data_IF_197024288892
#
_entry.id   IF_197024288892
#
_cell.length_a   1.000
_cell.length_b   1.000
_cell.length_c   1.000
_cell.angle_alpha   90.00
_cell.angle_beta   90.00
_cell.angle_gamma   90.00
#
_symmetry.space_group_name_H-M   'P 1'
#
loop_
_entity.id
_entity.type
_entity.pdbx_description
1 polymer ?
#
# COMPACT_ATOMS: atom_id res chain seq x y z
N UNK A 1 13.78 -51.15 2.13
CA UNK A 1 13.22 -50.01 1.16
C UNK A 1 12.16 -49.27 1.36
N UNK A 2 11.75 -47.68 1.20
CA UNK A 2 11.24 -46.83 2.17
C UNK A 2 12.27 -46.43 2.96
N UNK A 3 12.55 -45.01 3.21
CA UNK A 3 11.96 -43.97 2.41
C UNK A 3 12.35 -42.85 2.02
N UNK A 4 12.25 -42.56 1.09
CA UNK A 4 12.27 -41.65 -0.20
C UNK A 4 11.38 -40.22 -0.60
N UNK A 5 10.61 -40.11 0.68
CA UNK A 5 9.86 -38.95 0.71
C UNK A 5 9.66 -38.03 1.85
N UNK A 6 10.49 -37.45 1.95
CA UNK A 6 10.26 -36.03 2.85
C UNK A 6 10.83 -34.99 2.59
N UNK A 7 11.77 -34.74 1.65
CA UNK A 7 12.33 -33.42 0.74
C UNK A 7 11.66 -32.53 0.22
N UNK A 8 10.51 -32.88 -0.27
CA UNK A 8 9.89 -31.94 -1.47
C UNK A 8 8.76 -31.14 -0.58
N UNK A 9 8.57 -31.21 0.13
CA UNK A 9 7.44 -29.96 1.23
C UNK A 9 8.31 -29.31 1.36
N UNK A 10 9.46 -28.61 2.04
CA UNK A 10 10.15 -27.60 1.70
C UNK A 10 10.33 -26.59 0.82
N UNK A 11 10.82 -27.14 -0.66
CA UNK A 11 11.17 -26.74 -1.90
C UNK A 11 10.18 -25.89 -2.57
N UNK A 12 8.58 -26.61 -1.92
CA UNK A 12 7.60 -25.86 -2.32
C UNK A 12 7.13 -24.87 -2.38
N UNK A 13 7.44 -24.15 -0.97
CA UNK A 13 7.25 -22.97 -0.42
C UNK A 13 8.46 -21.52 -0.90
N UNK A 14 9.52 -22.06 -1.30
CA UNK A 14 10.60 -21.03 -1.66
C UNK A 14 9.97 -20.30 -2.85
N UNK A 15 9.53 -21.49 -4.06
CA UNK A 15 9.39 -21.35 -5.37
C UNK A 15 8.03 -20.01 -5.23
N UNK A 16 6.82 -20.24 -4.65
CA UNK A 16 5.94 -19.71 -4.15
C UNK A 16 6.14 -18.02 -3.75
N UNK A 17 7.38 -17.71 -2.42
CA UNK A 17 8.18 -16.56 -2.17
C UNK A 17 8.29 -16.26 -3.42
N UNK A 18 9.08 -16.33 -4.06
CA UNK A 18 10.01 -15.49 -5.08
C UNK A 18 8.84 -15.26 -6.17
N UNK A 19 8.05 -16.28 -6.76
CA UNK A 19 6.76 -15.25 -7.45
C UNK A 19 6.03 -14.40 -7.58
N UNK A 20 5.84 -14.04 -6.47
CA UNK A 20 5.03 -12.41 -6.26
C UNK A 20 5.93 -11.45 -6.07
N UNK A 21 7.61 -11.38 -5.83
CA UNK A 21 8.21 -10.15 -5.42
C UNK A 21 8.60 -9.08 -6.16
N UNK A 22 8.35 -9.83 -7.41
CA UNK A 22 8.13 -9.21 -9.18
C UNK A 22 7.26 -8.62 -9.43
N UNK A 23 6.14 -8.68 -8.79
CA UNK A 23 4.94 -8.61 -9.35
C UNK A 23 3.92 -6.56 -8.75
N UNK A 24 4.92 -6.35 -8.09
CA UNK A 24 4.24 -5.00 -7.21
C UNK A 24 4.31 -3.92 -7.56
N UNK A 25 5.67 -3.95 -8.68
CA UNK A 25 6.03 -2.31 -9.39
C UNK A 25 5.71 -2.21 -10.90
N UNK A 26 5.02 -3.21 -11.32
CA UNK A 26 4.72 -2.80 -12.90
C UNK A 26 3.47 -2.50 -12.77
N UNK A 27 2.77 -1.55 -13.36
CA UNK A 27 1.77 -1.05 -14.05
C UNK A 27 0.87 -2.07 -14.12
N UNK A 28 -0.07 -2.97 -13.23
CA UNK A 28 -0.62 -4.28 -13.51
C UNK A 28 -1.91 -3.66 -15.28
N UNK A 29 -0.82 -4.02 -16.43
CA UNK A 29 -1.30 -4.10 -17.69
C UNK A 29 -3.05 -4.26 -17.70
N UNK A 30 -3.50 -3.52 -17.72
CA UNK A 30 -5.25 -3.71 -17.41
C UNK A 30 -5.94 -5.08 -18.77
N UNK A 31 -5.45 -5.94 -18.39
CA UNK A 31 -5.66 -6.89 -19.64
C UNK A 31 -6.31 -8.05 -18.52
N UNK A 32 -7.56 -8.38 -19.56
CA UNK A 32 -8.25 -9.68 -19.08
C UNK A 32 -8.49 -10.22 -20.20
N UNK A 33 -8.47 -11.69 -19.86
CA UNK A 33 -8.74 -12.99 -20.92
C UNK A 33 -9.83 -13.23 -20.76
N UNK A 34 -10.80 -13.79 -19.65
CA UNK A 34 -11.68 -14.17 -18.86
C UNK A 34 -12.51 -13.34 -18.01
N UNK A 35 -13.75 -13.53 -17.44
CA UNK A 35 -14.80 -12.77 -16.52
C UNK A 35 -13.79 -13.06 -15.28
N UNK A 36 -12.91 -13.62 -14.15
CA UNK A 36 -12.71 -13.49 -13.42
C UNK A 36 -11.36 -12.57 -13.66
N UNK A 37 -10.45 -12.60 -14.30
CA UNK A 37 -9.66 -11.74 -15.01
C UNK A 37 -10.81 -9.88 -14.48
N UNK A 38 -11.69 -10.20 -15.20
CA UNK A 38 -12.35 -8.69 -15.69
C UNK A 38 -13.09 -8.37 -14.36
N UNK A 39 -13.45 -9.43 -13.29
CA UNK A 39 -13.52 -8.66 -11.84
C UNK A 39 -12.60 -8.08 -11.31
N UNK A 40 -11.60 -8.34 -11.50
CA UNK A 40 -10.39 -7.90 -10.35
C UNK A 40 -9.80 -6.87 -10.76
N UNK A 41 -10.04 -6.44 -12.57
CA UNK A 41 -10.02 -5.21 -13.10
C UNK A 41 -11.34 -4.44 -12.81
N UNK A 42 -12.27 -4.42 -12.81
CA UNK A 42 -13.36 -3.66 -12.49
C UNK A 42 -13.55 -3.24 -10.65
N UNK A 43 -12.75 -4.37 -9.86
CA UNK A 43 -12.44 -3.88 -8.63
C UNK A 43 -11.28 -2.87 -8.02
N UNK A 44 -10.04 -2.97 -9.16
CA UNK A 44 -9.27 -2.30 -9.22
C UNK A 44 -9.84 -1.00 -8.95
N UNK A 45 -10.27 -0.82 -10.59
CA UNK A 45 -10.89 0.70 -11.00
C UNK A 45 -11.47 1.15 -9.77
N UNK A 46 -12.42 0.11 -8.77
CA UNK A 46 -13.43 0.72 -7.71
C UNK A 46 -12.29 1.12 -6.52
N UNK A 47 -11.67 0.71 -6.61
CA UNK A 47 -10.64 0.92 -5.10
C UNK A 47 -9.83 2.15 -5.72
N UNK A 48 -9.60 2.23 -7.15
CA UNK A 48 -8.63 3.47 -7.28
C UNK A 48 -9.64 4.68 -7.37
N UNK A 49 -10.88 4.59 -7.30
CA UNK A 49 -12.11 6.09 -7.58
C UNK A 49 -12.47 5.96 -6.21
N UNK A 50 -12.49 5.45 -5.26
CA UNK A 50 -12.59 5.37 -3.90
C UNK A 50 -11.85 6.47 -2.79
N UNK A 51 -10.30 5.65 -3.14
CA UNK A 51 -9.04 6.27 -2.78
C UNK A 51 -8.85 7.67 -3.48
N UNK A 52 -8.96 7.81 -4.66
CA UNK A 52 -8.79 9.40 -5.52
C UNK A 52 -10.18 10.21 -4.98
N UNK A 53 -11.01 9.84 -4.64
CA UNK A 53 -12.21 10.39 -4.23
C UNK A 53 -11.91 11.35 -3.15
N UNK A 54 -11.02 10.84 -1.82
CA UNK A 54 -10.67 11.92 -0.84
C UNK A 54 -9.39 12.89 -1.28
N UNK A 55 -8.98 12.13 -2.22
CA UNK A 55 -7.34 13.10 -2.45
C UNK A 55 -7.67 13.56 -3.63
N UNK A 56 -9.56 14.19 -3.91
CA UNK A 56 -10.04 15.01 -4.68
C UNK A 56 -10.27 16.00 -3.67
N UNK A 57 -10.99 15.42 -2.74
CA UNK A 57 -11.83 16.36 -1.41
C UNK A 57 -10.79 16.99 -0.94
N UNK A 58 -9.68 16.65 -0.77
CA UNK A 58 -8.01 17.20 -0.14
C UNK A 58 -8.17 18.53 -1.31
N UNK A 59 -7.86 18.01 -1.96
CA UNK A 59 -7.15 18.82 -3.08
C UNK A 59 -8.13 19.76 -3.36
N UNK A 60 -9.50 19.80 -2.84
CA UNK A 60 -10.48 21.02 -3.65
C UNK A 60 -10.51 21.85 -2.66
N UNK A 61 -9.65 21.27 -1.01
CA UNK A 61 -9.53 22.33 -0.04
C UNK A 61 -8.53 22.93 0.11
N UNK A 62 -7.29 22.73 -0.75
CA UNK A 62 -6.30 23.27 -1.07
C UNK A 62 -6.56 24.48 -2.61
N UNK A 63 -7.25 23.73 -3.57
CA UNK A 63 -7.29 24.59 -5.06
C UNK A 63 -8.33 25.89 -4.60
N UNK A 64 -9.26 25.72 -4.37
CA UNK A 64 -9.89 27.20 -4.07
C UNK A 64 -9.50 28.12 -3.74
N UNK A 65 -8.77 27.90 -2.34
CA UNK A 65 -7.85 29.23 -2.21
C UNK A 65 -6.92 29.92 -2.94
N UNK A 66 -6.57 28.88 -2.94
CA UNK A 66 -4.73 29.50 -4.43
C UNK A 66 -5.11 29.53 -5.40
N UNK A 67 -6.36 29.32 -5.88
CA UNK A 67 -7.17 30.27 -7.57
C UNK A 67 -7.43 31.20 -6.88
N UNK A 68 -8.06 31.80 -5.95
CA UNK A 68 -9.02 32.68 -5.89
C UNK A 68 -7.60 33.70 -5.28
N UNK A 69 -5.96 33.33 -4.89
CA UNK A 69 -5.67 34.27 -4.71
C UNK A 69 -4.70 34.35 -5.69
N UNK A 70 -4.20 33.63 -6.67
CA UNK A 70 -3.38 34.13 -7.82
C UNK A 70 -4.36 34.55 -9.41
N UNK A 71 -5.71 34.43 -9.00
CA UNK A 71 -6.57 35.25 -10.18
C UNK A 71 -6.27 36.49 -9.77
N UNK A 72 -5.97 37.03 -8.34
CA UNK A 72 -5.85 38.53 -8.61
C UNK A 72 -4.39 38.58 -8.34
N UNK A 73 -3.47 38.04 -8.10
CA UNK A 73 -2.05 38.65 -7.83
C UNK A 73 -0.94 38.18 -8.98
N UNK A 74 -1.06 36.67 -9.63
CA UNK A 74 -0.73 36.37 -10.75
C UNK A 74 -1.29 35.53 -11.83
N UNK A 75 -1.68 35.80 -12.32
CA UNK A 75 -2.45 34.99 -13.93
C UNK A 75 -2.18 34.32 -14.81
N UNK A 76 -0.51 34.35 -14.79
CA UNK A 76 0.12 33.22 -14.95
C UNK A 76 -0.03 32.25 -14.27
N UNK A 77 0.32 32.50 -12.62
CA UNK A 77 0.18 30.72 -12.05
C UNK A 77 -1.23 30.81 -12.16
N UNK A 78 -2.30 31.55 -12.07
CA UNK A 78 -3.20 30.81 -11.77
C UNK A 78 -4.02 29.99 -13.01
N UNK A 79 -3.48 30.26 -14.29
CA UNK A 79 -3.95 29.44 -15.55
C UNK A 79 -3.10 28.00 -15.59
N UNK A 80 -1.73 28.12 -15.06
CA UNK A 80 -1.18 26.84 -14.56
C UNK A 80 -1.70 26.12 -13.37
N UNK A 81 -2.46 26.67 -12.87
CA UNK A 81 -3.17 25.67 -11.32
C UNK A 81 -4.71 25.55 -12.12
N UNK A 82 -5.42 26.12 -12.43
CA UNK A 82 -6.66 26.06 -13.03
C UNK A 82 -6.97 25.12 -13.74
N UNK A 83 -6.21 25.18 -14.93
CA UNK A 83 -6.39 24.23 -16.09
C UNK A 83 -6.15 22.80 -15.96
N UNK A 84 -5.24 22.58 -15.29
CA UNK A 84 -4.56 20.68 -14.16
C UNK A 84 -5.57 20.50 -13.84
N UNK A 85 -5.88 21.48 -12.78
CA UNK A 85 -7.00 20.88 -11.38
C UNK A 85 -8.65 21.15 -11.92
N UNK A 86 -8.89 21.65 -13.17
CA UNK A 86 -10.54 21.14 -14.12
C UNK A 86 -10.06 20.03 -15.08
N UNK A 87 -8.64 19.91 -15.39
CA UNK A 87 -9.17 18.06 -16.01
C UNK A 87 -8.89 17.41 -14.91
N UNK A 88 -8.53 17.55 -14.22
CA UNK A 88 -8.38 16.55 -12.91
C UNK A 88 -9.34 15.88 -12.49
N UNK A 89 -10.32 16.60 -12.02
CA UNK A 89 -12.17 16.67 -11.96
C UNK A 89 -12.46 15.67 -13.22
N UNK A 90 -12.37 16.51 -14.46
CA UNK A 90 -13.33 16.14 -15.74
C UNK A 90 -12.80 14.14 -15.53
N UNK A 91 -11.44 14.40 -15.57
CA UNK A 91 -11.03 12.79 -16.30
C UNK A 91 -11.42 12.01 -14.94
N UNK A 92 -11.79 12.30 -13.08
CA UNK A 92 -11.96 11.54 -12.47
C UNK A 92 -13.50 10.78 -12.62
N UNK A 93 -14.27 12.31 -12.87
CA UNK A 93 -15.79 11.96 -13.47
C UNK A 93 -15.85 10.78 -15.08
N UNK A 94 -15.23 10.70 -15.84
CA UNK A 94 -15.14 10.01 -17.05
C UNK A 94 -15.02 9.10 -16.39
N UNK A 95 -13.75 8.51 -15.64
CA UNK A 95 -13.82 7.65 -15.26
C UNK A 95 -14.42 6.64 -14.77
N UNK A 96 -15.39 7.22 -13.04
CA UNK A 96 -16.41 6.86 -12.48
C UNK A 96 -17.81 6.60 -13.37
N UNK A 97 -18.37 7.13 -13.88
CA UNK A 97 -18.66 7.08 -15.12
C UNK A 97 -18.85 5.80 -16.04
N UNK A 98 -17.63 5.72 -16.65
CA UNK A 98 -17.25 4.32 -17.41
C UNK A 98 -17.34 2.99 -16.40
N UNK A 99 -17.24 3.46 -15.14
CA UNK A 99 -16.91 2.47 -14.37
C UNK A 99 -17.99 1.69 -14.27
N UNK A 100 -19.31 3.04 -13.86
CA UNK A 100 -20.70 2.50 -13.19
C UNK A 100 -21.66 2.12 -14.53
N UNK A 101 -20.80 1.95 -15.99
CA UNK A 101 -21.71 1.56 -17.21
C UNK A 101 -20.86 0.40 -17.30
N UNK A 102 -19.73 -0.11 -17.16
CA UNK A 102 -19.07 -1.64 -16.92
C UNK A 102 -19.42 -2.26 -15.86
N UNK A 103 -19.62 -1.27 -14.71
CA UNK A 103 -19.70 -2.57 -13.65
C UNK A 103 -21.41 -3.03 -13.66
N UNK A 104 -22.62 -2.23 -14.75
CA UNK A 104 -23.74 -2.58 -14.61
C UNK A 104 -24.23 -3.65 -15.85
N UNK A 105 -22.94 -3.36 -16.89
CA UNK A 105 -22.88 -4.12 -18.08
C UNK A 105 -22.36 -5.78 -17.84
N UNK A 106 -21.11 -5.83 -16.80
CA UNK A 106 -21.10 -7.08 -15.65
C UNK A 106 -21.76 -8.02 -15.38
N UNK A 107 -22.72 -6.60 -14.36
CA UNK A 107 -23.82 -7.68 -13.61
C UNK A 107 -25.00 -7.46 -14.54
N UNK A 108 -25.43 -7.50 -16.10
CA UNK A 108 -26.11 -7.56 -16.75
C UNK A 108 -25.82 -9.38 -17.40
N UNK A 109 -24.44 -9.48 -17.67
CA UNK A 109 -23.43 -10.58 -18.17
C UNK A 109 -24.10 -11.58 -17.27
N UNK A 110 -23.97 -11.56 -15.96
CA UNK A 110 -23.64 -12.62 -15.07
C UNK A 110 -25.22 -13.05 -15.10
N UNK A 111 -25.99 -11.92 -15.25
CA UNK A 111 -27.55 -12.43 -14.27
C UNK A 111 -27.94 -13.41 -15.56
N UNK A 112 -27.30 -13.31 -17.27
CA UNK A 112 -27.87 -14.05 -17.96
C UNK A 112 -27.39 -15.75 -18.49
N UNK A 113 -26.54 -16.14 -17.12
CA UNK A 113 -25.85 -17.48 -17.53
C UNK A 113 -25.21 -16.86 -18.80
N UNK A 114 -24.48 -16.15 -19.56
CA UNK A 114 -23.90 -16.22 -20.52
C UNK A 114 -22.68 -15.54 -19.93
N UNK A 115 -21.38 -16.99 -19.82
CA UNK A 115 -20.33 -16.70 -19.42
C UNK A 115 -19.26 -16.54 -20.26
N UNK A 116 -19.61 -16.78 -21.42
CA UNK A 116 -18.68 -15.94 -22.54
C UNK A 116 -18.68 -14.03 -22.85
N UNK A 117 -17.57 -13.70 -22.48
CA UNK A 117 -17.01 -12.54 -23.38
C UNK A 117 -17.72 -12.15 -24.46
N UNK A 118 -17.28 -13.44 -25.08
CA UNK A 118 -17.90 -12.85 -27.06
C UNK A 118 -19.07 -13.25 -27.06
N UNK A 119 -19.86 -13.32 -26.20
CA UNK A 119 -21.28 -13.12 -26.58
C UNK A 119 -21.53 -11.99 -26.90
N UNK A 120 -22.80 -11.41 -27.68
CA UNK A 120 -23.21 -10.09 -28.10
C UNK A 120 -24.70 -9.59 -27.33
N UNK A 121 -24.66 -8.92 -26.05
CA UNK A 121 -25.22 -8.07 -25.23
C UNK A 121 -26.88 -7.99 -26.47
N UNK A 122 -27.67 -7.80 -25.93
CA UNK A 122 -29.15 -7.57 -26.56
C UNK A 122 -28.99 -5.86 -27.08
N UNK A 123 -29.79 -5.83 -28.27
CA UNK A 123 -29.39 -4.12 -28.82
C UNK A 123 -28.28 -3.60 -28.79
N UNK A 124 -26.77 -4.41 -29.22
CA UNK A 124 -25.79 -3.81 -29.69
C UNK A 124 -24.89 -4.79 -30.48
N UNK A 125 -24.38 -4.59 -31.54
CA UNK A 125 -23.66 -5.05 -32.63
C UNK A 125 -22.18 -5.44 -32.13
N UNK A 126 -21.50 -5.66 -30.93
CA UNK A 126 -20.23 -5.87 -30.64
C UNK A 126 -20.57 -6.50 -29.12
N UNK A 127 -19.38 -7.44 -29.43
CA UNK A 127 -19.22 -8.68 -27.78
C UNK A 127 -19.06 -7.38 -26.66
N UNK A 128 -19.89 -8.63 -25.65
CA UNK A 128 -19.35 -8.09 -24.31
C UNK A 128 -17.45 -7.28 -23.94
N UNK A 129 -16.93 -8.53 -24.89
CA UNK A 129 -15.54 -8.23 -24.80
C UNK A 129 -15.17 -7.01 -25.44
N UNK A 130 -15.38 -6.75 -26.43
CA UNK A 130 -15.31 -5.71 -26.90
C UNK A 130 -15.58 -3.87 -26.17
N UNK A 131 -16.53 -4.47 -26.25
CA UNK A 131 -17.51 -3.14 -24.66
C UNK A 131 -16.93 -2.97 -23.97
N UNK A 132 -16.07 -4.11 -22.72
CA UNK A 132 -15.65 -3.96 -21.95
C UNK A 132 -13.86 -3.57 -22.11
N UNK A 133 -13.15 -3.47 -23.70
CA UNK A 133 -11.89 -3.47 -23.81
C UNK A 133 -12.04 -1.30 -24.61
N UNK A 134 -13.27 -1.50 -25.04
CA UNK A 134 -13.84 0.36 -24.72
C UNK A 134 -13.51 1.10 -23.52
N UNK A 135 -14.44 0.54 -23.16
CA UNK A 135 -14.55 0.74 -20.96
C UNK A 135 -13.14 0.90 -20.52
N UNK A 136 -12.12 0.00 -20.37
CA UNK A 136 -10.55 0.03 -20.49
C UNK A 136 -9.91 0.96 -20.87
N UNK A 137 -10.25 1.20 -22.36
CA UNK A 137 -9.32 2.06 -23.36
C UNK A 137 -9.25 3.65 -22.57
N UNK A 138 -10.72 3.74 -22.50
CA UNK A 138 -11.33 4.70 -21.96
C UNK A 138 -10.57 5.25 -20.61
N UNK A 139 -11.03 4.65 -19.46
CA UNK A 139 -10.79 4.12 -18.02
C UNK A 139 -8.77 4.99 -18.34
N UNK A 140 -7.96 4.31 -18.86
CA UNK A 140 -6.73 4.18 -19.12
C UNK A 140 -6.24 5.39 -19.28
N UNK A 141 -6.90 5.84 -20.36
CA UNK A 141 -6.61 7.61 -21.15
C UNK A 141 -6.63 8.67 -20.32
N UNK A 142 -7.86 8.35 -19.34
CA UNK A 142 -8.46 9.25 -18.27
C UNK A 142 -7.37 9.12 -17.17
N UNK A 143 -7.06 7.96 -16.88
CA UNK A 143 -6.41 7.64 -15.65
C UNK A 143 -4.66 8.23 -15.97
N UNK A 144 -4.17 8.55 -17.27
CA UNK A 144 -3.23 8.80 -17.78
C UNK A 144 -2.92 10.43 -17.86
N UNK A 145 -4.22 10.97 -18.26
CA UNK A 145 -4.55 12.56 -18.15
C UNK A 145 -4.43 12.99 -16.70
N UNK A 146 -5.16 12.45 -16.10
CA UNK A 146 -5.54 12.51 -14.23
C UNK A 146 -3.59 12.68 -13.76
N UNK A 147 -2.87 11.45 -14.03
CA UNK A 147 -1.87 11.84 -13.53
C UNK A 147 -0.83 12.91 -14.03
N UNK A 148 -0.48 12.78 -15.48
CA UNK A 148 -0.14 14.32 -15.91
C UNK A 148 -0.28 15.41 -15.54
N UNK A 149 -2.07 16.06 -15.60
CA UNK A 149 -2.53 17.08 -14.67
C UNK A 149 -2.06 17.03 -13.27
N UNK A 150 -1.67 16.68 -12.31
CA UNK A 150 -1.28 16.02 -11.18
C UNK A 150 0.17 16.61 -10.97
N UNK A 151 0.93 15.67 -12.01
CA UNK A 151 2.37 16.04 -12.34
C UNK A 151 2.58 18.07 -12.31
N UNK A 152 2.06 18.44 -13.44
CA UNK A 152 1.69 20.03 -13.75
C UNK A 152 1.74 20.60 -12.55
N UNK A 153 0.24 20.28 -11.58
CA UNK A 153 0.23 21.05 -10.17
C UNK A 153 1.58 21.17 -9.30
N UNK A 154 2.09 19.65 -9.27
CA UNK A 154 3.04 19.40 -8.42
C UNK A 154 4.12 20.45 -8.92
N UNK A 155 4.34 20.88 -10.22
CA UNK A 155 5.31 21.54 -11.02
C UNK A 155 4.98 23.07 -10.46
N UNK A 156 4.09 23.04 -10.74
CA UNK A 156 3.08 24.70 -10.04
C UNK A 156 3.87 25.38 -8.99
N UNK A 157 3.14 24.28 -8.27
CA UNK A 157 3.41 24.42 -6.96
C UNK A 157 4.95 24.66 -6.19
N UNK A 158 5.93 23.52 -6.69
CA UNK A 158 7.07 23.68 -6.66
C UNK A 158 7.36 24.98 -7.10
N UNK A 159 7.53 25.63 -8.22
CA UNK A 159 8.26 27.31 -8.67
C UNK A 159 7.12 27.79 -8.10
N UNK A 160 6.40 27.96 -6.81
CA UNK A 160 5.78 28.83 -5.41
C UNK A 160 6.80 28.14 -4.20
N UNK A 161 7.57 27.30 -4.42
CA UNK A 161 8.13 26.74 -3.00
C UNK A 161 7.32 26.31 -1.98
N UNK A 162 6.42 26.00 -2.47
CA UNK A 162 4.99 24.94 -2.20
C UNK A 162 5.36 23.56 -2.41
N UNK A 163 4.96 22.23 -1.69
CA UNK A 163 4.98 20.60 -1.69
C UNK A 163 3.31 20.22 -2.24
N UNK A 164 2.52 20.18 -2.93
CA UNK A 164 1.65 19.06 -3.02
C UNK A 164 1.79 17.84 -3.03
N UNK A 165 2.04 17.44 -1.40
CA UNK A 165 2.51 16.03 -1.12
C UNK A 165 1.05 15.07 -0.73
N UNK A 166 1.30 14.38 -1.61
CA UNK A 166 0.12 13.25 -1.57
C UNK A 166 0.52 12.16 -0.25
N UNK A 167 -0.63 11.82 0.77
CA UNK A 167 0.54 11.20 1.53
C UNK A 167 0.60 9.62 1.39
N UNK A 168 -0.50 8.89 0.24
CA UNK A 168 -0.24 7.41 -0.18
C UNK A 168 1.14 7.51 -0.82
N UNK A 169 1.42 8.14 -1.73
CA UNK A 169 2.54 8.07 -2.63
C UNK A 169 4.14 7.98 -1.74
N UNK A 170 4.09 8.82 -0.31
CA UNK A 170 4.84 9.46 0.38
C UNK A 170 5.63 7.91 1.46
N UNK A 171 4.11 7.55 1.45
CA UNK A 171 4.52 6.17 2.40
C UNK A 171 4.70 4.68 1.88
N UNK A 172 4.40 4.86 0.39
CA UNK A 172 4.65 3.78 -0.19
C UNK A 172 5.93 3.08 -0.08
N UNK A 173 7.08 3.20 -0.33
CA UNK A 173 8.08 2.92 0.64
C UNK A 173 8.47 2.13 1.82
N UNK A 174 8.13 2.88 2.61
CA UNK A 174 7.82 2.56 3.94
C UNK A 174 7.61 1.06 4.54
N UNK A 175 5.96 0.91 3.47
CA UNK A 175 4.73 -0.09 3.34
C UNK A 175 5.71 -1.33 3.19
N UNK A 176 6.42 -1.04 2.20
CA UNK A 176 7.17 -2.17 1.28
C UNK A 176 8.37 -2.90 2.08
N UNK A 177 8.92 -1.59 3.18
CA UNK A 177 9.85 -2.44 3.93
C UNK A 177 9.45 -3.66 5.10
N UNK A 178 7.93 -3.68 5.31
CA UNK A 178 7.66 -4.59 6.07
C UNK A 178 7.76 -5.88 6.43
N UNK A 179 7.74 -6.00 4.61
CA UNK A 179 7.98 -7.64 4.59
C UNK A 179 9.73 -8.32 4.47
N UNK A 180 11.10 -7.17 4.75
CA UNK A 180 11.82 -7.34 4.97
C UNK A 180 12.07 -7.33 6.24
N UNK A 181 11.45 -6.49 6.96
CA UNK A 181 11.67 -6.79 8.63
C UNK A 181 10.94 -8.14 9.42
N UNK A 182 9.60 -8.51 8.55
CA UNK A 182 8.91 -9.65 9.03
C UNK A 182 10.03 -10.76 8.61
N UNK A 183 10.45 -10.79 7.33
CA UNK A 183 11.22 -11.92 6.99
C UNK A 183 12.70 -12.06 7.85
N UNK A 184 13.52 -11.18 8.62
CA UNK A 184 14.31 -10.65 9.35
C UNK A 184 14.11 -11.42 10.63
N UNK A 185 13.03 -10.83 11.25
CA UNK A 185 12.23 -11.62 12.20
C UNK A 185 11.97 -13.00 12.34
N UNK A 186 11.36 -13.52 11.45
CA UNK A 186 11.70 -14.64 11.53
C UNK A 186 12.51 -15.73 11.16
N UNK A 187 13.41 -14.85 10.33
CA UNK A 187 15.14 -15.75 11.20
C UNK A 187 15.32 -16.17 12.14
N UNK A 188 15.20 -15.68 13.23
CA UNK A 188 15.03 -15.77 14.84
C UNK A 188 13.99 -16.63 15.56
N UNK A 189 13.05 -16.61 14.15
CA UNK A 189 12.16 -17.86 15.10
C UNK A 189 12.39 -19.50 15.99
N UNK A 190 12.99 -20.04 15.13
CA UNK A 190 13.56 -21.15 15.67
C UNK A 190 14.84 -20.95 16.84
N UNK A 191 15.22 -19.90 17.07
CA UNK A 191 15.86 -19.29 18.57
C UNK A 191 14.79 -18.96 19.47
N UNK A 192 13.95 -19.00 19.12
CA UNK A 192 12.72 -18.45 20.20
C UNK A 192 12.37 -19.19 20.50
N UNK A 193 11.78 -20.50 19.74
CA UNK A 193 10.95 -21.47 19.90
C UNK A 193 12.13 -22.31 20.90
N UNK A 194 13.30 -22.80 20.26
CA UNK A 194 14.31 -23.09 21.07
C UNK A 194 14.45 -23.02 23.11
N UNK A 195 14.66 -21.34 23.00
CA UNK A 195 14.73 -20.62 24.29
C UNK A 195 13.11 -21.05 24.85
N UNK A 196 12.16 -20.66 24.30
CA UNK A 196 10.75 -21.44 25.21
C UNK A 196 10.46 -22.48 25.57
N UNK A 197 11.59 -23.85 25.08
CA UNK A 197 11.35 -25.19 25.68
C UNK A 197 12.48 -25.44 26.90
N UNK A 198 13.29 -23.68 26.87
CA UNK A 198 14.11 -23.98 28.40
C UNK A 198 13.59 -23.54 28.95
N UNK A 199 12.50 -22.48 29.00
CA UNK A 199 11.56 -20.80 29.24
C UNK A 199 10.54 -22.02 29.90
N UNK A 200 10.27 -23.07 29.28
CA UNK A 200 9.26 -23.76 30.28
C UNK A 200 9.89 -25.05 31.20
N UNK A 201 10.84 -25.89 31.06
CA UNK A 201 11.62 -26.60 31.87
C UNK A 201 12.01 -25.65 33.65
N UNK A 202 12.24 -24.45 33.08
CA UNK A 202 12.85 -23.17 33.98
C UNK A 202 11.47 -22.90 35.08
N UNK A 203 9.99 -22.97 34.24
CA UNK A 203 9.64 -22.37 34.84
C UNK A 203 8.42 -23.68 35.90
N UNK A 204 8.73 -24.97 35.63
CA UNK A 204 7.97 -25.90 36.26
C UNK A 204 8.70 -27.08 36.31
N UNK A 205 10.14 -27.46 36.36
CA UNK A 205 10.97 -28.61 36.74
C UNK A 205 12.02 -28.09 37.35
N UNK A 206 12.27 -26.73 37.68
CA UNK A 206 13.37 -25.94 38.50
C UNK A 206 13.56 -24.63 38.79
N UNK A 207 12.32 -24.53 39.46
CA UNK A 207 12.06 -23.08 39.47
C UNK A 207 12.76 -21.90 40.49
N UNK A 208 13.30 -22.62 41.41
CA UNK A 208 14.56 -21.71 42.43
C UNK A 208 15.83 -21.66 41.85
N UNK A 209 16.42 -22.04 41.15
CA UNK A 209 17.77 -21.80 40.72
C UNK A 209 17.72 -20.93 39.97
N UNK A 210 19.39 -19.79 40.52
CA UNK A 210 19.79 -19.23 39.85
C UNK A 210 19.39 -18.91 38.12
N UNK A 211 19.63 -20.42 37.29
CA UNK A 211 19.42 -20.21 36.47
C UNK A 211 18.43 -19.70 35.64
N UNK A 212 17.14 -20.95 36.66
CA UNK A 212 15.78 -20.05 36.21
C UNK A 212 15.21 -18.71 36.24
N UNK A 213 15.79 -18.56 37.59
CA UNK A 213 15.65 -16.86 37.59
C UNK A 213 16.30 -16.36 36.18
N UNK A 214 17.70 -16.43 35.96
CA UNK A 214 17.75 -15.68 34.92
C UNK A 214 17.07 -15.88 33.45
N UNK A 215 16.62 -17.07 33.54
CA UNK A 215 15.38 -17.64 32.02
C UNK A 215 14.38 -16.84 31.89
N UNK A 216 13.85 -16.87 33.55
CA UNK A 216 12.43 -15.82 33.28
C UNK A 216 12.66 -14.60 33.28
N UNK A 217 14.27 -13.59 33.62
CA UNK A 217 14.19 -12.20 33.07
C UNK A 217 14.46 -11.91 31.73
N UNK A 218 15.22 -13.20 31.33
CA UNK A 218 15.43 -13.28 29.83
C UNK A 218 13.72 -13.39 29.22
N UNK A 219 13.11 -13.88 29.57
CA UNK A 219 11.36 -14.19 28.66
C UNK A 219 10.94 -12.79 28.77
N UNK A 220 11.12 -12.21 29.83
CA UNK A 220 10.16 -10.86 30.39
C UNK A 220 11.25 -9.54 29.71
N UNK A 221 12.31 -9.64 29.14
CA UNK A 221 12.69 -9.02 28.12
C UNK A 221 12.34 -9.11 26.66
N UNK A 222 12.46 -9.96 26.21
CA UNK A 222 12.34 -10.96 25.15
C UNK A 222 10.93 -10.63 24.85
N UNK A 223 9.39 -10.49 25.47
CA UNK A 223 8.19 -10.35 25.46
C UNK A 223 8.28 -8.68 25.10
N UNK A 224 9.17 -8.15 26.34
CA UNK A 224 8.89 -6.40 26.06
C UNK A 224 9.19 -6.01 24.61
N UNK A 225 10.63 -6.44 24.14
CA UNK A 225 11.02 -6.44 22.89
C UNK A 225 9.93 -7.07 21.79
N UNK A 226 9.42 -8.25 21.78
CA UNK A 226 8.15 -8.80 21.13
C UNK A 226 7.19 -6.87 20.75
N UNK A 227 6.77 -6.19 21.62
CA UNK A 227 5.58 -5.56 21.69
C UNK A 227 6.13 -4.18 21.37
N UNK A 228 7.30 -4.04 21.26
CA UNK A 228 8.09 -2.89 20.62
C UNK A 228 8.43 -3.12 19.03
N UNK A 229 8.63 -4.26 18.74
CA UNK A 229 8.55 -5.12 17.25
C UNK A 229 7.18 -4.98 16.93
N UNK A 230 6.01 -5.51 17.32
CA UNK A 230 5.08 -5.39 16.75
C UNK A 230 4.17 -3.70 16.50
N UNK A 231 4.66 -3.12 17.55
CA UNK A 231 3.81 -1.91 17.79
C UNK A 231 4.61 -1.08 16.70
N UNK A 232 6.10 -0.99 15.99
CA UNK A 232 7.06 -0.25 14.88
C UNK A 232 6.48 -1.46 13.60
N UNK A 233 5.56 -2.35 13.58
CA UNK A 233 5.02 -3.14 12.29
C UNK A 233 3.76 -2.50 12.34
N UNK A 234 3.02 -2.32 13.63
CA UNK A 234 1.94 -1.43 13.52
C UNK A 234 1.88 0.02 12.69
N UNK A 235 2.62 0.32 13.21
CA UNK A 235 3.01 1.86 12.78
C UNK A 235 3.41 1.49 11.12
N UNK A 236 3.99 1.13 10.88
CA UNK A 236 4.15 0.77 9.25
C UNK A 236 2.94 0.99 8.00
N UNK A 237 1.93 -0.20 8.86
CA UNK A 237 0.68 -0.55 8.21
C UNK A 237 -0.54 0.46 8.20
N UNK A 238 -0.24 1.31 9.23
CA UNK A 238 -0.88 2.39 9.78
C UNK A 238 -0.58 3.81 9.72
N UNK A 239 0.52 3.83 8.71
CA UNK A 239 1.28 4.90 8.90
C UNK A 239 0.40 5.85 7.80
N UNK A 240 -0.17 5.73 6.32
CA UNK A 240 -0.81 6.64 5.66
C UNK A 240 -2.30 7.50 6.87
N UNK A 241 -2.86 6.74 7.47
CA UNK A 241 -3.96 7.18 8.09
C UNK A 241 -3.21 7.46 9.92
N UNK A 242 -2.27 7.07 10.42
CA UNK A 242 -2.02 8.46 10.87
C UNK A 242 -1.56 9.82 10.73
N UNK A 243 -0.96 9.80 9.25
CA UNK A 243 -0.08 11.19 8.67
C UNK A 243 -1.26 11.69 8.14
N UNK A 244 -2.20 11.19 7.82
CA UNK A 244 -3.96 12.18 7.42
C UNK A 244 -4.50 12.54 8.49
N UNK A 245 -4.16 11.98 10.00
CA UNK A 245 -4.85 12.86 10.50
C UNK A 245 -3.51 13.78 11.75
N UNK A 246 -2.55 13.85 11.22
CA UNK A 246 -1.13 14.46 11.93
C UNK A 246 -1.60 16.04 11.02
N UNK A 247 -1.41 15.51 9.27
CA UNK A 247 -1.63 16.54 8.20
C UNK A 247 -2.90 17.38 7.90
N UNK A 248 -4.48 16.45 8.58
CA UNK A 248 -5.44 16.63 8.11
C UNK A 248 -5.93 16.66 6.68
N UNK A 249 -5.67 15.80 6.08
CA UNK A 249 -5.61 15.15 4.73
C UNK A 249 -5.07 14.48 4.12
N UNK A 250 -5.27 13.69 2.84
CA UNK A 250 -4.81 12.80 2.40
C UNK A 250 -4.20 13.38 1.35
N UNK A 251 -3.88 14.99 0.84
CA UNK A 251 -3.26 15.80 0.16
C UNK A 251 -2.70 17.15 1.19
N UNK A 252 -1.85 17.55 1.50
CA UNK A 252 -1.63 18.83 1.93
C UNK A 252 -0.75 19.78 0.88
N UNK A 253 -0.36 20.94 1.16
CA UNK A 253 -0.10 21.75 0.14
C UNK A 253 1.05 22.71 1.38
N UNK A 254 2.19 21.78 1.45
CA UNK A 254 3.33 22.45 2.60
C UNK A 254 4.49 23.20 2.15
N UNK A 255 4.90 24.39 2.90
CA UNK A 255 6.00 24.77 2.38
C UNK A 255 7.04 23.90 2.35
N UNK A 256 7.85 23.68 1.05
CA UNK A 256 9.05 22.67 0.63
C UNK A 256 10.16 22.83 1.63
N UNK A 257 10.37 24.05 2.95
CA UNK A 257 11.53 23.52 3.90
C UNK A 257 10.84 22.71 4.81
N UNK A 258 9.03 22.78 5.33
CA UNK A 258 8.86 21.37 5.92
C UNK A 258 8.39 20.09 5.27
N UNK A 259 9.20 19.85 4.70
CA UNK A 259 8.39 18.50 3.55
C UNK A 259 8.80 16.85 4.33
N UNK A 260 9.98 16.94 4.97
CA UNK A 260 10.66 16.00 5.10
C UNK A 260 11.49 15.35 6.30
N UNK A 261 11.51 16.05 7.54
CA UNK A 261 12.09 15.61 8.58
C UNK A 261 11.43 14.93 10.08
N UNK A 262 10.16 14.75 9.94
CA UNK A 262 9.31 14.04 10.77
C UNK A 262 9.27 12.34 10.64
N UNK A 263 8.74 12.55 9.70
CA UNK A 263 7.81 10.98 9.02
C UNK A 263 9.67 10.25 9.02
N UNK A 264 10.64 10.75 7.99
CA UNK A 264 11.51 9.71 7.50
C UNK A 264 12.72 9.90 8.79
N UNK A 265 12.73 10.75 10.25
CA UNK A 265 13.17 10.69 11.15
C UNK A 265 12.49 9.16 11.83
N UNK A 266 11.41 9.43 11.87
CA UNK A 266 10.10 8.49 12.85
C UNK A 266 10.85 6.66 12.28
N UNK A 267 10.98 6.97 11.08
CA UNK A 267 10.90 5.79 10.04
C UNK A 267 12.26 5.14 10.54
N UNK A 268 13.35 5.93 10.42
CA UNK A 268 14.80 5.62 10.44
C UNK A 268 14.85 5.25 12.01
N UNK A 269 14.47 5.73 12.44
CA UNK A 269 15.23 5.75 14.12
C UNK A 269 14.14 4.05 14.82
N UNK A 270 13.01 3.93 14.31
CA UNK A 270 12.24 2.94 14.49
C UNK A 270 12.40 1.29 13.56
N UNK A 271 12.77 1.48 12.76
CA UNK A 271 13.67 0.60 11.49
C UNK A 271 15.50 0.54 12.41
N UNK A 272 16.16 1.37 12.83
CA UNK A 272 17.58 1.16 13.51
C UNK A 272 16.93 0.27 14.92
N UNK A 273 16.20 1.18 15.49
CA UNK A 273 15.73 0.32 16.79
C UNK A 273 15.22 -0.87 16.60
N UNK A 274 14.20 -1.78 15.63
CA UNK A 274 14.07 -2.98 15.25
C UNK A 274 15.03 -3.96 15.09
N UNK A 275 15.83 -3.14 14.14
CA UNK A 275 17.13 -4.62 14.04
C UNK A 275 18.02 -4.53 15.33
N UNK A 276 18.58 -3.53 15.83
CA UNK A 276 18.88 -3.18 17.23
C UNK A 276 18.44 -4.64 18.43
N UNK A 277 17.42 -4.76 18.14
CA UNK A 277 16.51 -5.37 19.24
C UNK A 277 16.18 -6.50 18.42
N UNK A 278 16.08 -7.18 17.35
CA UNK A 278 16.75 -8.42 16.94
C UNK A 278 17.63 -9.01 16.64
N UNK A 279 18.84 -8.10 17.08
CA UNK A 279 20.33 -8.56 17.41
C UNK A 279 20.47 -8.70 18.87
N UNK A 280 19.64 -8.18 19.85
CA UNK A 280 19.92 -7.83 21.23
C UNK A 280 19.47 -9.22 21.47
N UNK A 281 18.01 -9.63 21.31
CA UNK A 281 17.27 -10.82 21.37
C UNK A 281 17.95 -11.93 21.19
N UNK A 282 18.61 -11.83 20.22
CA UNK A 282 19.90 -13.07 19.83
C UNK A 282 20.68 -13.65 20.49
N UNK A 283 21.36 -11.91 20.76
CA UNK A 283 22.70 -12.59 21.53
C UNK A 283 22.33 -13.11 23.34
N UNK A 284 21.06 -12.50 23.82
CA UNK A 284 20.11 -12.64 25.29
C UNK A 284 20.06 -14.01 25.31
N UNK A 285 19.26 -15.01 23.94
CA UNK A 285 19.27 -16.52 24.04
C UNK A 285 20.42 -16.93 23.67
N UNK A 286 21.40 -16.68 23.04
CA UNK A 286 22.91 -17.47 22.95
C UNK A 286 23.49 -17.70 24.25
N UNK A 287 22.93 -16.38 25.28
CA UNK A 287 24.10 -16.42 26.62
C UNK A 287 23.76 -17.50 27.51
N UNK A 288 22.88 -18.53 27.48
CA UNK A 288 22.17 -19.70 28.14
C UNK A 288 21.98 -20.84 28.01
#
# INVERSE_FOLDING_TARGET
MISYVHYYRVATYVVALFFFTTCFNKTKTWKFTDIHSLDVRVLDTKEWLVKTKADIESLNKIMLPQLDYYKKKNSRIYQKLDNPYQKIKTEFFNIDSTYKSMSKLLKKMKIKASYSLDDIPKNNSISYRDLFNDSRERIKKSMDSYRKNIKKLKKTFKSTKQVLFFVEEECLEYKNSIYDLQYRRNLGQENIDRFNKKLNKAIFDDTNSSRSKKIIDISKTLESNRLKLDSFENFLTNMEKVLMKELGGSVVLIPKKNMHTQLEERFKTGKNEYIQILKDSRKLIESL
#
